data_IF_227708001632
#
_entry.id   IF_227708001632
#
_cell.length_a   1.000
_cell.length_b   1.000
_cell.length_c   1.000
_cell.angle_alpha   90.00
_cell.angle_beta   90.00
_cell.angle_gamma   90.00
#
_symmetry.space_group_name_H-M   'P 1'
#
loop_
_entity.id
_entity.type
_entity.pdbx_description
1 polymer ?
#
# COMPACT_ATOMS: atom_id res chain seq x y z
N UNK A 1 -16.16 7.64 4.28
CA UNK A 1 -17.93 6.89 3.82
C UNK A 1 -18.80 6.36 5.59
N UNK A 2 -17.85 5.25 6.34
CA UNK A 2 -18.60 4.76 7.71
C UNK A 2 -19.05 5.74 8.26
N UNK A 3 -17.99 7.04 8.64
CA UNK A 3 -18.61 8.11 9.57
C UNK A 3 -19.22 9.11 8.76
N UNK A 4 -19.91 9.52 7.88
CA UNK A 4 -20.79 10.10 7.45
C UNK A 4 -22.24 9.43 7.65
N UNK A 5 -22.23 8.06 7.56
CA UNK A 5 -23.62 6.73 7.58
C UNK A 5 -23.55 6.96 8.97
N UNK A 6 -23.35 6.84 9.86
CA UNK A 6 -23.00 7.19 11.60
C UNK A 6 -22.83 5.43 11.73
N UNK A 7 -21.60 4.81 10.82
CA UNK A 7 -21.12 3.81 11.58
C UNK A 7 -19.68 3.55 12.50
N UNK A 8 -19.63 2.99 13.66
CA UNK A 8 -18.32 3.13 13.92
C UNK A 8 -17.48 1.56 13.73
N UNK A 9 -16.94 1.43 14.35
CA UNK A 9 -16.01 0.51 14.67
C UNK A 9 -14.92 0.25 13.19
N UNK A 10 -15.04 1.12 12.27
CA UNK A 10 -13.94 1.27 11.03
C UNK A 10 -12.86 2.48 10.97
N UNK A 11 -12.85 3.33 12.18
CA UNK A 11 -12.26 4.66 12.81
C UNK A 11 -10.49 4.58 12.33
N UNK A 12 -10.05 3.37 13.07
CA UNK A 12 -9.01 2.80 12.95
C UNK A 12 -8.16 2.88 11.33
N UNK A 13 -9.44 2.48 10.20
CA UNK A 13 -8.89 2.89 9.00
C UNK A 13 -8.34 4.02 8.16
N UNK A 14 -8.53 5.50 9.38
CA UNK A 14 -8.16 6.30 8.64
C UNK A 14 -6.90 6.70 8.76
N UNK A 15 -5.78 5.93 9.75
CA UNK A 15 -4.42 5.67 9.96
C UNK A 15 -4.12 4.65 9.28
N UNK A 16 -4.82 4.02 8.26
CA UNK A 16 -4.09 2.85 7.51
C UNK A 16 -3.74 3.06 6.03
N UNK A 17 -2.56 3.56 5.41
CA UNK A 17 -2.53 4.27 3.94
C UNK A 17 -2.70 2.52 3.06
N UNK A 18 -3.44 2.97 2.20
CA UNK A 18 -3.39 1.63 0.82
C UNK A 18 -4.67 1.58 0.37
N UNK A 19 -4.90 0.58 -0.08
CA UNK A 19 -6.48 0.14 -0.21
C UNK A 19 -6.89 -0.89 0.10
N UNK A 20 -8.67 -1.25 -0.04
CA UNK A 20 -8.60 -2.09 0.70
C UNK A 20 -8.39 -4.07 0.07
N UNK A 21 -8.31 -4.17 -0.74
CA UNK A 21 -7.44 -5.48 -1.03
C UNK A 21 -6.48 -5.53 -0.66
N UNK A 22 -5.23 -4.74 -0.52
CA UNK A 22 -4.26 -4.45 0.25
C UNK A 22 -4.28 -4.66 1.95
N UNK A 23 -5.26 -4.01 2.61
CA UNK A 23 -5.49 -4.43 3.67
C UNK A 23 -6.12 -5.51 4.34
N UNK A 24 -6.72 -6.59 3.26
CA UNK A 24 -6.96 -7.93 3.20
C UNK A 24 -6.04 -9.07 3.05
N UNK A 25 -4.96 -8.50 2.14
CA UNK A 25 -4.02 -9.41 1.66
C UNK A 25 -2.73 -9.79 3.06
N UNK A 26 -2.52 -8.16 3.93
CA UNK A 26 -2.02 -8.39 4.87
C UNK A 26 -2.77 -8.36 6.08
N UNK A 27 -3.87 -8.67 6.37
CA UNK A 27 -4.87 -8.43 7.43
C UNK A 27 -4.48 -7.66 8.53
N UNK A 28 -3.96 -5.93 7.91
CA UNK A 28 -3.71 -4.33 7.94
C UNK A 28 -4.84 -4.48 9.08
N UNK A 29 -3.60 -3.57 9.87
CA UNK A 29 -3.81 -3.10 11.69
C UNK A 29 -3.32 -1.69 12.18
N UNK A 30 -4.07 -1.40 13.20
CA UNK A 30 -3.64 -0.04 13.91
C UNK A 30 -4.96 -0.25 14.84
N UNK A 31 -3.98 1.00 16.27
CA UNK A 31 -4.93 0.90 17.74
C UNK A 31 -5.76 -0.07 18.01
N UNK A 32 -5.39 -1.64 18.17
CA UNK A 32 -6.51 -2.81 18.59
C UNK A 32 -6.74 -3.32 18.19
N UNK A 33 -7.32 -2.92 16.48
CA UNK A 33 -8.02 -3.56 15.32
C UNK A 33 -7.28 -3.64 14.11
N UNK A 34 -8.00 -5.10 13.57
CA UNK A 34 -7.14 -5.57 12.31
C UNK A 34 -8.56 -5.78 11.21
N UNK A 35 -8.08 -5.68 10.03
CA UNK A 35 -9.16 -6.17 9.07
C UNK A 35 -9.69 -7.67 9.26
N UNK A 36 -9.41 -8.19 9.84
CA UNK A 36 -9.55 -9.88 10.15
C UNK A 36 -11.36 -9.55 11.31
N UNK A 37 -10.84 -8.51 12.08
CA UNK A 37 -12.24 -8.57 13.29
C UNK A 37 -13.43 -7.47 12.23
N UNK A 38 -13.25 -6.80 11.46
CA UNK A 38 -14.25 -6.03 10.74
C UNK A 38 -14.85 -6.76 9.30
N UNK A 39 -14.21 -7.69 8.79
CA UNK A 39 -14.23 -8.51 7.70
C UNK A 39 -15.50 -9.74 7.81
N UNK A 40 -16.55 -9.08 6.95
CA UNK A 40 -17.49 -10.65 7.04
C UNK A 40 -17.01 -11.34 5.74
N UNK A 41 -16.38 -11.19 4.56
CA UNK A 41 -16.04 -11.73 3.64
C UNK A 41 -15.70 -11.21 2.63
N UNK A 42 -14.52 -11.57 2.16
CA UNK A 42 -13.71 -10.87 0.66
C UNK A 42 -13.67 -11.90 -0.44
N UNK A 43 -13.90 -10.97 -1.44
CA UNK A 43 -14.21 -11.38 -2.69
C UNK A 43 -13.04 -11.35 -4.28
N UNK A 44 -12.95 -11.67 -4.88
CA UNK A 44 -11.83 -11.78 -5.80
C UNK A 44 -11.68 -12.57 -7.05
N UNK A 45 -11.02 -12.29 -7.85
CA UNK A 45 -10.88 -13.58 -8.79
C UNK A 45 -9.44 -13.99 -8.65
N UNK A 46 -9.25 -15.09 -9.28
CA UNK A 46 -8.31 -16.35 -9.41
C UNK A 46 -7.39 -16.02 -10.87
N UNK A 47 -6.35 -16.27 -11.07
CA UNK A 47 -5.89 -16.05 -12.61
C UNK A 47 -6.49 -16.85 -13.64
N UNK A 48 -7.39 -17.78 -13.19
CA UNK A 48 -8.04 -18.83 -14.14
C UNK A 48 -9.55 -17.84 -14.53
N UNK A 49 -9.52 -16.71 -13.79
CA UNK A 49 -10.83 -15.54 -13.93
C UNK A 49 -12.16 -16.36 -13.33
N UNK A 50 -11.58 -17.10 -12.83
CA UNK A 50 -12.81 -17.58 -11.72
C UNK A 50 -13.65 -17.11 -10.28
N UNK A 51 -14.56 -16.81 -9.80
CA UNK A 51 -14.63 -16.27 -8.89
C UNK A 51 -14.45 -16.76 -7.82
N UNK A 52 -14.00 -15.49 -6.49
CA UNK A 52 -13.69 -16.51 -4.92
C UNK A 52 -14.37 -15.71 -4.22
N UNK A 53 -14.45 -16.58 -2.83
CA UNK A 53 -14.45 -15.48 -1.54
C UNK A 53 -14.46 -16.48 -0.59
N UNK A 54 -13.91 -15.67 0.46
CA UNK A 54 -13.85 -16.37 1.62
C UNK A 54 -13.90 -15.48 3.09
N UNK A 55 -14.16 -15.75 4.44
CA UNK A 55 -14.06 -15.66 5.35
C UNK A 55 -12.62 -15.35 5.70
N UNK A 56 -12.47 -14.18 7.11
CA UNK A 56 -11.12 -14.45 7.27
C UNK A 56 -10.54 -15.60 8.12
N UNK A 57 -11.95 -16.59 8.23
CA UNK A 57 -10.69 -17.80 8.91
C UNK A 57 -10.49 -18.93 7.56
N UNK A 58 -11.38 -18.90 6.76
CA UNK A 58 -11.14 -19.59 5.45
C UNK A 58 -9.82 -18.81 4.70
N UNK A 59 -9.69 -17.53 5.19
CA UNK A 59 -8.21 -17.34 4.67
C UNK A 59 -6.53 -16.95 5.86
N UNK A 60 -6.96 -17.85 6.91
CA UNK A 60 -5.68 -17.84 7.73
C UNK A 60 -5.19 -16.73 8.38
N UNK A 61 -6.29 -15.29 8.51
CA UNK A 61 -5.79 -13.75 9.15
C UNK A 61 -5.16 -14.07 10.02
N UNK A 62 -3.81 -13.62 10.39
CA UNK A 62 -3.39 -13.47 11.49
C UNK A 62 -2.42 -12.15 11.59
N UNK A 63 -1.55 -11.95 12.80
CA UNK A 63 -0.83 -11.02 12.68
C UNK A 63 0.12 -10.95 11.47
N UNK A 64 -0.56 -9.16 11.00
CA UNK A 64 0.33 -9.49 9.14
C UNK A 64 0.25 -10.51 8.44
N UNK A 65 -0.56 -11.18 8.43
CA UNK A 65 -0.72 -13.01 7.68
C UNK A 65 -2.18 -12.76 7.09
N UNK A 66 -2.01 -13.46 5.70
CA UNK A 66 -3.04 -14.07 5.19
C UNK A 66 -2.32 -15.36 4.75
N UNK A 67 -2.93 -16.31 4.30
CA UNK A 67 -3.19 -17.55 3.63
C UNK A 67 -3.99 -17.78 2.36
N UNK A 68 -4.61 -16.30 2.21
CA UNK A 68 -5.41 -16.00 0.54
C UNK A 68 -4.97 -15.89 -0.24
N UNK A 69 -4.54 -17.05 -1.16
CA UNK A 69 -3.96 -17.45 -2.24
C UNK A 69 -3.39 -16.50 -2.93
N UNK A 70 -1.99 -16.53 -3.11
CA UNK A 70 -0.89 -14.86 -4.10
C UNK A 70 -1.68 -14.85 -4.81
N UNK A 71 -2.34 -15.38 -6.09
CA UNK A 71 -2.80 -15.01 -7.60
C UNK A 71 -3.96 -14.75 -7.43
N UNK A 72 -4.68 -14.44 -6.36
CA UNK A 72 -6.43 -13.93 -5.96
C UNK A 72 -6.27 -12.07 -6.19
N UNK A 73 -6.75 -11.68 -7.12
CA UNK A 73 -6.85 -10.40 -6.82
C UNK A 73 -7.95 -9.90 -6.11
N UNK A 74 -8.62 -9.35 -5.34
CA UNK A 74 -9.40 -8.87 -4.44
C UNK A 74 -10.21 -7.89 -5.15
N UNK A 75 -11.34 -7.80 -5.04
CA UNK A 75 -12.70 -6.70 -5.99
C UNK A 75 -13.17 -6.24 -4.92
N UNK A 76 -13.87 -7.14 -3.87
CA UNK A 76 -14.37 -6.05 -2.85
C UNK A 76 -14.86 -6.97 -1.83
N UNK A 77 -15.01 -6.41 -0.74
CA UNK A 77 -15.22 -6.74 0.43
C UNK A 77 -16.62 -6.38 1.14
N UNK A 78 -16.79 -7.21 2.20
CA UNK A 78 -18.03 -6.81 2.78
C UNK A 78 -17.61 -6.80 4.32
N UNK A 79 -17.67 -5.74 4.70
CA UNK A 79 -17.46 -5.62 6.24
C UNK A 79 -18.61 -4.86 7.09
N UNK A 80 -18.61 -5.42 8.40
CA UNK A 80 -19.35 -5.42 9.90
C UNK A 80 -19.14 -4.00 10.64
N UNK A 81 -19.94 -3.31 10.45
CA UNK A 81 -19.83 -2.16 11.86
C UNK A 81 -20.86 -1.73 12.53
N UNK A 82 -21.14 -0.55 13.41
CA UNK A 82 -22.35 -0.88 14.70
C UNK A 82 -22.46 0.69 14.38
N UNK A 83 -24.12 0.87 14.31
CA UNK A 83 -24.31 1.81 14.20
C UNK A 83 -23.64 2.92 15.58
N UNK A 84 -23.22 4.27 15.40
CA UNK A 84 -22.98 5.11 16.25
C UNK A 84 -23.05 6.57 15.83
N UNK A 85 -22.68 7.53 16.74
CA UNK A 85 -22.81 8.83 17.02
C UNK A 85 -21.28 9.34 16.08
N UNK A 86 -22.20 10.24 15.18
CA UNK A 86 -21.33 10.58 14.24
C UNK A 86 -20.24 11.73 14.30
N UNK A 87 -20.95 12.14 15.75
CA UNK A 87 -19.82 13.20 16.72
C UNK A 87 -18.77 12.46 17.39
N UNK A 88 -18.71 11.45 18.01
CA UNK A 88 -17.94 10.30 18.60
C UNK A 88 -16.75 10.19 17.52
N UNK A 89 -17.20 9.47 16.53
CA UNK A 89 -17.21 8.56 15.58
C UNK A 89 -15.78 9.47 15.07
N UNK A 90 -15.89 10.94 14.60
CA UNK A 90 -15.32 11.86 13.90
C UNK A 90 -14.16 12.43 14.80
N UNK A 91 -14.73 12.51 16.22
CA UNK A 91 -13.62 12.53 17.32
C UNK A 91 -12.69 11.65 17.19
N UNK A 92 -13.27 10.53 17.83
CA UNK A 92 -12.15 9.59 17.35
C UNK A 92 -10.97 8.81 16.27
N UNK A 93 -11.42 9.27 14.96
CA UNK A 93 -10.88 10.14 13.56
C UNK A 93 -9.80 10.37 13.82
N UNK A 94 -9.93 12.25 14.55
CA UNK A 94 -9.68 13.28 14.53
C UNK A 94 -8.08 12.34 15.87
N UNK A 95 -8.46 11.94 16.90
CA UNK A 95 -7.57 11.22 17.49
C UNK A 95 -6.54 10.49 16.94
N UNK A 96 -7.02 9.60 16.14
CA UNK A 96 -6.18 8.57 15.75
C UNK A 96 -4.91 9.50 14.23
N UNK A 97 -5.54 10.31 13.61
CA UNK A 97 -4.83 11.47 12.92
C UNK A 97 -3.67 12.10 13.81
N UNK A 98 -4.00 12.60 14.82
CA UNK A 98 -3.13 13.12 15.51
C UNK A 98 -1.99 11.92 16.12
N UNK A 99 -2.70 11.30 17.18
CA UNK A 99 -1.47 10.43 17.58
C UNK A 99 -0.55 9.34 16.11
N UNK A 100 -1.21 9.35 15.11
CA UNK A 100 -0.59 8.81 13.97
C UNK A 100 0.55 9.97 13.83
N UNK A 101 0.27 11.34 13.55
CA UNK A 101 0.63 12.23 13.12
C UNK A 101 1.96 12.66 13.86
N UNK A 102 1.77 12.57 15.11
CA UNK A 102 2.89 12.51 16.01
C UNK A 102 4.39 11.47 16.48
N UNK A 103 3.51 10.25 15.92
CA UNK A 103 4.63 9.39 16.56
C UNK A 103 5.13 8.89 14.78
N UNK A 104 4.63 9.10 13.80
CA UNK A 104 5.11 9.09 12.60
C UNK A 104 5.70 10.00 11.66
N UNK A 105 6.58 9.74 10.76
CA UNK A 105 6.78 10.97 9.60
C UNK A 105 5.66 10.63 8.60
N UNK A 106 5.55 12.01 8.60
CA UNK A 106 4.05 12.43 7.10
C UNK A 106 4.76 13.16 6.33
N UNK A 107 4.25 12.94 5.11
CA UNK A 107 4.53 13.76 3.84
C UNK A 107 5.51 13.47 3.20
N UNK A 108 6.19 12.11 3.89
CA UNK A 108 7.33 11.64 3.35
C UNK A 108 7.54 10.15 2.54
N UNK A 109 7.89 9.62 1.36
CA UNK A 109 8.08 8.23 0.70
C UNK A 109 8.48 7.58 1.14
N UNK A 110 7.36 6.72 1.84
CA UNK A 110 8.05 5.70 2.61
C UNK A 110 7.14 4.78 2.25
N UNK A 111 7.26 3.17 2.27
CA UNK A 111 6.47 1.84 2.79
C UNK A 111 5.86 1.85 3.83
N UNK A 112 5.90 2.58 4.96
CA UNK A 112 5.72 2.58 6.23
C UNK A 112 6.47 1.65 6.86
N UNK A 113 6.24 0.71 7.98
CA UNK A 113 6.80 0.39 8.84
C UNK A 113 7.49 -1.04 8.01
N UNK A 114 8.92 -0.64 7.84
CA UNK A 114 10.22 -2.08 7.19
C UNK A 114 10.20 -3.14 7.95
N UNK A 115 10.09 -3.51 9.16
CA UNK A 115 10.41 -4.68 9.82
C UNK A 115 9.04 -4.66 10.62
N UNK A 116 8.71 -6.15 11.04
CA UNK A 116 7.68 -6.96 11.87
C UNK A 116 8.36 -6.40 13.30
N UNK A 117 7.55 -6.03 14.23
CA UNK A 117 7.73 -6.47 15.34
C UNK A 117 8.08 -7.54 15.76
N UNK A 118 9.34 -8.01 16.54
CA UNK A 118 9.71 -9.52 17.08
C UNK A 118 8.85 -9.47 18.11
N UNK A 119 8.59 -11.25 18.68
CA UNK A 119 8.13 -11.37 19.71
C UNK A 119 8.42 -10.66 21.35
N UNK A 120 7.92 -9.50 22.06
CA UNK A 120 8.07 -9.21 23.51
C UNK A 120 8.97 -8.37 23.13
N UNK A 121 8.83 -7.38 21.76
CA UNK A 121 9.80 -6.28 21.92
C UNK A 121 9.33 -5.00 20.37
N UNK A 122 9.75 -4.03 20.39
CA UNK A 122 9.37 -2.90 18.93
C UNK A 122 10.72 -3.07 18.59
N UNK A 123 10.25 -3.44 16.70
CA UNK A 123 11.35 -3.08 15.89
C UNK A 123 11.87 -1.42 15.67
N UNK A 124 11.24 -0.28 15.82
CA UNK A 124 11.39 0.75 16.07
C UNK A 124 12.29 1.02 17.27
N UNK A 125 12.72 0.54 18.61
CA UNK A 125 13.56 0.71 19.76
C UNK A 125 14.87 0.10 19.20
N UNK A 126 14.67 -1.14 19.14
CA UNK A 126 15.98 -2.09 18.44
C UNK A 126 16.88 -1.61 17.58
N UNK A 127 15.67 -0.95 16.31
CA UNK A 127 17.05 -0.28 15.39
C UNK A 127 17.38 1.30 16.19
N UNK A 128 16.58 1.90 16.80
CA UNK A 128 17.07 2.91 17.76
C UNK A 128 18.28 3.11 18.46
N UNK A 129 17.98 2.11 19.55
CA UNK A 129 18.81 1.99 20.11
C UNK A 129 20.67 1.48 19.43
N UNK A 130 20.34 0.64 18.40
CA UNK A 130 21.23 0.07 17.10
C UNK A 130 22.13 1.00 16.70
N UNK A 131 22.01 2.83 16.59
CA UNK A 131 22.25 3.75 16.51
C UNK A 131 21.83 4.18 15.17
N UNK A 132 20.87 3.31 14.35
CA UNK A 132 20.66 3.36 13.12
C UNK A 132 19.37 4.61 12.59
N UNK A 133 19.50 5.75 13.54
CA UNK A 133 18.46 6.59 13.93
C UNK A 133 19.31 7.64 12.49
N UNK A 134 19.05 8.33 11.90
CA UNK A 134 19.05 9.70 10.40
C UNK A 134 20.28 8.60 9.62
N UNK A 135 20.52 6.77 9.87
CA UNK A 135 21.51 6.21 9.09
C UNK A 135 21.18 6.48 7.36
N UNK A 136 22.23 6.64 6.59
CA UNK A 136 21.94 7.21 5.29
C UNK A 136 22.29 5.86 4.28
N UNK A 137 22.24 5.45 2.97
CA UNK A 137 22.59 4.80 2.28
C UNK A 137 22.16 4.67 0.87
N UNK A 138 22.69 5.81 -0.20
CA UNK A 138 22.45 6.78 -1.42
C UNK A 138 21.22 7.69 -0.80
N UNK A 139 20.26 7.38 -1.59
CA UNK A 139 19.10 8.30 -1.33
C UNK A 139 18.27 8.06 -0.57
N UNK A 140 18.81 6.32 0.06
CA UNK A 140 17.50 5.84 1.04
C UNK A 140 18.10 6.60 2.87
N UNK A 141 17.39 6.91 3.68
CA UNK A 141 17.59 7.27 5.08
C UNK A 141 16.62 6.69 6.60
N UNK A 142 17.17 6.31 7.10
CA UNK A 142 16.03 6.21 8.49
C UNK A 142 15.71 6.75 9.08
N UNK A 143 14.19 6.91 8.53
CA UNK A 143 13.82 8.16 9.63
C UNK A 143 14.36 8.50 10.78
N UNK A 144 14.60 10.00 10.98
CA UNK A 144 14.48 10.64 12.44
C UNK A 144 13.91 10.87 13.14
N UNK A 145 12.08 10.31 13.05
CA UNK A 145 11.37 10.74 13.86
C UNK A 145 10.74 9.11 14.14
N UNK A 146 10.95 8.05 13.30
CA UNK A 146 10.59 6.40 14.14
C UNK A 146 11.43 5.43 13.03
N UNK A 147 12.21 5.35 13.56
CA UNK A 147 13.46 4.10 13.11
C UNK A 147 12.77 3.28 12.06
N UNK A 148 11.55 2.75 12.29
CA UNK A 148 11.24 1.39 11.47
C UNK A 148 10.53 1.71 10.59
N UNK A 149 11.05 3.33 9.82
CA UNK A 149 10.92 4.17 8.30
C UNK A 149 11.81 3.96 7.75
N UNK A 150 11.89 3.31 7.09
CA UNK A 150 13.06 4.06 5.60
C UNK A 150 12.02 4.91 5.07
N UNK A 151 13.01 5.76 4.51
CA UNK A 151 12.26 6.87 3.72
C UNK A 151 13.29 7.29 2.37
N UNK A 152 12.83 7.75 1.46
CA UNK A 152 13.39 7.80 0.19
C UNK A 152 13.38 9.89 -0.32
N UNK A 153 14.45 10.03 0.39
CA UNK A 153 15.05 11.20 0.32
C UNK A 153 14.34 12.53 -1.04
N UNK A 154 14.24 11.66 -2.17
CA UNK A 154 13.88 12.06 -3.42
C UNK A 154 14.55 11.41 -4.51
N UNK A 155 15.75 10.84 -4.29
CA UNK A 155 16.52 9.88 -5.40
C UNK A 155 17.11 8.57 -4.98
N UNK A 156 16.19 8.15 -4.01
CA UNK A 156 16.51 6.61 -3.17
C UNK A 156 16.23 5.74 -4.82
N UNK A 157 16.78 4.85 -4.52
CA UNK A 157 17.21 3.57 -5.55
C UNK A 157 16.50 2.54 -4.62
N UNK A 158 15.65 1.52 -5.54
CA UNK A 158 15.42 0.16 -4.75
C UNK A 158 16.36 -0.26 -3.88
N UNK A 159 17.25 -0.18 -4.58
CA UNK A 159 18.77 -0.70 -4.13
C UNK A 159 19.57 -0.12 -2.79
N UNK A 160 19.17 1.59 -2.44
CA UNK A 160 19.25 1.85 -1.58
C UNK A 160 18.81 1.65 -0.37
N UNK A 161 17.49 1.75 -0.40
CA UNK A 161 16.14 0.90 0.74
C UNK A 161 16.79 -0.38 0.55
N UNK A 162 16.78 -1.31 -0.21
CA UNK A 162 16.95 -2.92 0.49
C UNK A 162 18.44 -2.99 1.13
N UNK A 163 19.51 -2.00 0.58
CA UNK A 163 20.65 -2.14 1.10
C UNK A 163 20.72 -1.06 2.76
N UNK A 164 20.17 -0.59 2.87
CA UNK A 164 19.73 0.45 3.92
C UNK A 164 18.84 -0.47 4.78
N UNK A 165 18.31 -0.99 4.26
CA UNK A 165 17.29 -2.23 5.12
C UNK A 165 18.16 -3.35 6.08
N UNK A 166 18.95 -4.23 5.32
CA UNK A 166 19.84 -4.66 5.39
C UNK A 166 21.13 -4.67 6.65
N UNK A 167 21.46 -3.01 6.20
CA UNK A 167 22.59 -2.56 7.29
C UNK A 167 21.88 -2.55 8.67
N UNK A 168 20.60 -2.24 8.56
CA UNK A 168 19.84 -2.61 9.72
C UNK A 168 19.31 -2.96 10.75
N UNK A 169 19.18 -4.31 9.68
CA UNK A 169 19.46 -5.72 10.51
C UNK A 169 20.73 -6.25 10.71
N UNK A 170 22.01 -5.45 10.29
CA UNK A 170 22.71 -6.60 10.88
C UNK A 170 23.47 -5.74 11.96
N UNK A 171 23.14 -4.00 11.96
CA UNK A 171 23.57 -3.21 13.31
C UNK A 171 23.12 -3.53 14.44
N UNK A 172 21.65 -3.63 14.37
CA UNK A 172 20.60 -4.58 15.19
C UNK A 172 21.55 -6.50 15.94
N UNK A 173 21.47 -6.93 14.80
CA UNK A 173 21.97 -8.49 15.05
C UNK A 173 23.40 -7.90 15.37
N UNK A 174 24.51 -7.24 15.22
CA UNK A 174 25.97 -7.12 16.32
C UNK A 174 25.48 -6.67 17.53
N UNK A 175 24.38 -5.87 17.82
CA UNK A 175 24.23 -5.14 18.93
C UNK A 175 23.62 -6.28 19.93
N UNK A 176 23.59 -7.48 19.60
CA UNK A 176 22.80 -8.70 20.02
C UNK A 176 21.22 -8.39 20.17
N UNK A 177 20.10 -7.60 19.68
CA UNK A 177 19.11 -7.36 19.03
C UNK A 177 18.83 -8.60 18.53
N UNK A 178 16.95 -8.43 18.03
CA UNK A 178 16.16 -9.72 17.73
C UNK A 178 16.50 -10.10 16.52
N UNK A 179 16.13 -10.94 15.79
CA UNK A 179 16.42 -10.72 14.44
C UNK A 179 15.34 -9.81 13.80
N UNK A 180 15.46 -8.97 12.83
CA UNK A 180 14.15 -8.32 12.38
C UNK A 180 14.13 -8.88 11.09
N UNK A 181 12.47 -9.28 10.84
CA UNK A 181 12.33 -9.58 9.28
C UNK A 181 11.40 -8.65 8.63
N UNK A 182 11.87 -8.43 7.69
CA UNK A 182 10.80 -7.33 6.47
C UNK A 182 9.60 -7.47 6.79
N UNK A 183 8.86 -6.79 6.55
CA UNK A 183 7.08 -6.40 6.86
C UNK A 183 6.75 -6.02 5.36
N UNK A 184 7.84 -5.20 4.60
CA UNK A 184 7.42 -4.90 3.51
C UNK A 184 7.51 -5.74 2.47
N UNK A 185 6.76 -6.16 1.42
CA UNK A 185 7.28 -7.38 0.36
C UNK A 185 8.23 -6.44 -0.90
N UNK A 186 9.12 -6.92 -0.76
CA UNK A 186 9.96 -6.55 -2.07
C UNK A 186 9.70 -7.32 -2.96
N UNK A 187 9.75 -6.71 -4.63
CA UNK A 187 9.38 -7.57 -5.86
C UNK A 187 10.15 -6.54 -6.82
N UNK A 188 10.45 -7.68 -8.34
CA UNK A 188 11.41 -7.53 -8.81
C UNK A 188 12.44 -8.30 -9.09
N UNK A 189 13.30 -8.42 -9.90
CA UNK A 189 14.39 -9.11 -9.74
C UNK A 189 16.15 -8.41 -9.14
N UNK A 190 16.75 -8.72 -8.35
CA UNK A 190 18.17 -8.30 -8.19
C UNK A 190 18.92 -8.00 -9.40
N UNK A 191 19.28 -6.28 -9.75
CA UNK A 191 20.46 -6.41 -10.96
C UNK A 191 19.44 -6.36 -12.15
N UNK A 192 17.87 -6.13 -12.47
CA UNK A 192 17.11 -6.54 -13.66
C UNK A 192 17.76 -4.79 -14.21
N UNK A 193 17.96 -4.93 -15.32
CA UNK A 193 18.60 -3.44 -16.29
C UNK A 193 16.86 -3.02 -16.17
N UNK A 194 17.43 -1.95 -16.03
CA UNK A 194 16.08 -0.88 -16.25
C UNK A 194 15.62 -1.65 -18.24
N UNK A 195 14.49 -1.95 -17.96
CA UNK A 195 13.68 -2.25 -19.10
C UNK A 195 13.91 -0.72 -20.05
N UNK A 196 14.48 -0.75 -21.34
CA UNK A 196 14.84 0.37 -21.76
C UNK A 196 13.40 0.69 -22.54
N UNK A 197 12.95 1.94 -22.33
CA UNK A 197 11.65 2.30 -23.45
C UNK A 197 11.90 2.04 -24.83
N UNK A 198 11.26 1.19 -25.46
CA UNK A 198 11.01 1.12 -26.94
C UNK A 198 10.59 2.36 -27.30
N UNK A 199 11.61 2.99 -27.76
CA UNK A 199 11.80 4.31 -28.45
C UNK A 199 10.57 3.87 -29.55
N UNK A 200 9.17 4.48 -30.30
CA UNK A 200 8.83 4.13 -31.07
C UNK A 200 9.17 5.55 -32.27
N UNK A 201 10.45 4.73 -32.60
CA UNK A 201 10.59 5.81 -34.17
C UNK A 201 10.09 5.03 -35.09
N UNK A 202 8.98 4.97 -35.72
CA UNK A 202 8.22 4.65 -36.79
C UNK A 202 7.46 5.82 -37.43
N UNK A 203 8.10 6.69 -37.72
CA UNK A 203 7.39 8.02 -38.39
C UNK A 203 7.17 7.52 -40.06
N UNK A 204 5.99 7.15 -40.55
CA UNK A 204 5.68 6.20 -41.83
C UNK A 204 4.64 8.02 -41.92
N UNK A 205 5.37 8.96 -42.88
CA UNK A 205 5.05 9.86 -43.83
C UNK A 205 3.32 9.04 -44.50
N UNK A 206 2.61 9.63 -44.35
CA UNK A 206 1.25 9.78 -45.12
C UNK A 206 0.86 11.57 -45.42
N UNK A 207 1.29 11.02 -47.21
CA UNK A 207 1.13 12.35 -47.69
C UNK A 207 -0.35 12.94 -48.00
N UNK A 208 -0.87 14.17 -48.07
CA UNK A 208 -1.67 14.75 -48.96
C UNK A 208 -2.98 14.04 -48.74
N UNK A 209 -3.51 15.53 -48.49
CA UNK A 209 -4.78 16.01 -47.86
C UNK A 209 -5.43 16.19 -49.55
N UNK A 210 -6.82 15.62 -49.39
CA UNK A 210 -7.80 16.42 -50.46
C UNK A 210 -8.10 17.50 -50.81
N UNK A 211 -8.59 17.64 -52.03
CA UNK A 211 -8.78 19.02 -52.60
C UNK A 211 -10.13 19.26 -52.58
N UNK A 212 -10.63 20.75 -52.71
CA UNK A 212 -11.61 21.22 -52.13
C UNK A 212 -11.89 22.05 -53.67
N UNK A 213 -13.56 21.62 -54.10
CA UNK A 213 -14.48 22.82 -54.38
C UNK A 213 -15.82 22.09 -54.63
N UNK A 214 -16.70 22.74 -54.64
CA UNK A 214 -18.48 23.39 -55.19
C UNK A 214 -19.64 22.38 -54.74
N UNK A 215 -20.11 22.64 -54.16
CA UNK A 215 -21.72 22.66 -54.08
C UNK A 215 -22.41 23.07 -55.54
N UNK A 216 -23.87 23.20 -55.46
CA UNK A 216 -25.00 22.42 -54.61
C UNK A 216 -25.97 22.24 -55.46
N UNK A 217 -27.21 20.77 -54.80
CA UNK A 217 -28.69 20.84 -55.76
C UNK A 217 -29.31 19.22 -55.21
N UNK A 218 -30.63 20.49 -54.63
CA UNK A 218 -31.85 19.91 -54.62
C UNK A 218 -32.49 18.58 -54.59
N UNK A 219 -33.03 18.13 -53.39
CA UNK A 219 -34.65 17.08 -53.85
C UNK A 219 -34.24 15.45 -53.97
N UNK A 220 -34.73 15.01 -53.67
CA UNK A 220 -36.24 14.40 -52.82
C UNK A 220 -36.39 13.61 -52.37
N UNK A 221 -38.23 13.34 -51.84
CA UNK A 221 -38.77 12.64 -50.88
C UNK A 221 -39.36 10.95 -51.17
N UNK A 222 -39.44 10.49 -50.25
CA UNK A 222 -40.20 9.15 -50.39
C UNK A 222 -39.57 7.52 -50.63
N UNK A 223 -39.73 7.08 -50.09
CA UNK A 223 -40.08 5.36 -50.66
C UNK A 223 -39.94 4.44 -49.67
N UNK A 224 -41.16 4.14 -48.78
CA UNK A 224 -41.75 2.71 -47.74
C UNK A 224 -40.51 2.57 -46.70
#
# INVERSE_FOLDING_TARGET
YAARAGLAGLEFLIGIPGTIGGGLRMNAGAYGTEFRDITIRAHGVDRKGQTVSATPDEMGMAYRHSDAPADWIFTHATFRAVAGDKAAIKTRMKEIVASRGDAQPRGVRTGGSTFANPPGAKAWQEIDAAGCRGLMVGGAQVSEKHCNFLINTGGASAHDIETLGETVRARVAARGGPALRWEIRRVGQEGGTPARTKNTSGAKNISGAADTSRSPGTTGRTGV
#
